data_IF_150698300590
#
_entry.id   IF_150698300590
#
_cell.length_a   1.000
_cell.length_b   1.000
_cell.length_c   1.000
_cell.angle_alpha   90.00
_cell.angle_beta   90.00
_cell.angle_gamma   90.00
#
_symmetry.space_group_name_H-M   'P 1'
#
loop_
_entity.id
_entity.type
_entity.pdbx_description
1 polymer ?
#
# COMPACT_ATOMS: atom_id res chain seq x y z
N UNK A 1 21.11 -33.04 -8.84
CA UNK A 1 20.76 -32.33 -9.54
C UNK A 1 19.00 -32.82 -9.85
N UNK A 2 17.95 -31.82 -9.51
CA UNK A 2 16.78 -32.86 -9.93
C UNK A 2 16.56 -32.66 -11.45
N UNK A 3 16.01 -33.58 -12.55
CA UNK A 3 15.82 -33.08 -13.68
C UNK A 3 14.72 -31.82 -13.78
N UNK A 4 15.09 -30.75 -14.64
CA UNK A 4 14.28 -29.68 -15.19
C UNK A 4 13.15 -30.15 -15.84
N UNK A 5 12.65 -31.07 -16.10
CA UNK A 5 11.38 -31.54 -16.49
C UNK A 5 10.73 -31.74 -15.19
N UNK A 6 11.14 -32.40 -13.66
CA UNK A 6 10.26 -32.21 -12.93
C UNK A 6 10.20 -31.13 -12.25
N UNK A 7 11.35 -29.82 -12.13
CA UNK A 7 11.07 -28.56 -11.62
C UNK A 7 10.17 -27.79 -12.36
N UNK A 8 10.08 -28.19 -13.89
CA UNK A 8 9.32 -27.52 -14.54
C UNK A 8 7.56 -27.82 -13.98
N UNK A 9 7.44 -28.89 -13.79
CA UNK A 9 5.96 -29.72 -13.79
C UNK A 9 5.79 -29.39 -12.28
N UNK A 10 6.49 -29.20 -11.10
CA UNK A 10 6.12 -28.46 -10.22
C UNK A 10 6.00 -26.89 -10.03
N UNK A 11 6.82 -26.34 -11.03
CA UNK A 11 6.03 -24.81 -10.90
C UNK A 11 5.02 -24.94 -11.83
N UNK A 12 4.74 -25.25 -12.72
CA UNK A 12 3.30 -25.36 -13.52
C UNK A 12 2.48 -25.61 -12.38
N UNK A 13 2.23 -26.87 -12.01
CA UNK A 13 1.11 -27.35 -10.86
C UNK A 13 1.33 -25.79 -9.50
N UNK A 14 2.41 -25.51 -8.77
CA UNK A 14 2.49 -24.84 -8.49
C UNK A 14 1.49 -23.09 -8.66
N UNK A 15 1.54 -22.77 -10.03
CA UNK A 15 0.97 -21.81 -10.65
C UNK A 15 0.02 -21.78 -10.99
N UNK A 16 -1.17 -23.11 -11.61
CA UNK A 16 -2.24 -23.81 -11.43
C UNK A 16 -2.90 -23.78 -9.98
N UNK A 17 -2.40 -23.66 -8.74
CA UNK A 17 -2.76 -23.43 -7.62
C UNK A 17 -2.58 -22.13 -7.07
N UNK A 18 -1.83 -21.36 -7.39
CA UNK A 18 -1.63 -19.60 -7.48
C UNK A 18 -3.62 -19.03 -7.17
N UNK A 19 -3.61 -19.50 -8.26
CA UNK A 19 -5.53 -18.49 -8.47
C UNK A 19 -6.47 -19.50 -7.29
N UNK A 20 -6.68 -20.53 -6.72
CA UNK A 20 -6.92 -21.10 -5.74
C UNK A 20 -6.39 -20.39 -4.21
N UNK A 21 -5.44 -20.03 -4.52
CA UNK A 21 -4.57 -20.48 -3.34
C UNK A 21 -4.76 -19.05 -2.52
N UNK A 22 -4.81 -17.99 -3.40
CA UNK A 22 -5.25 -16.67 -3.48
C UNK A 22 -6.55 -16.47 -3.13
N UNK A 23 -7.88 -17.12 -3.16
CA UNK A 23 -8.80 -16.63 -2.80
C UNK A 23 -9.04 -17.43 -1.69
N UNK A 24 -8.16 -18.06 -1.25
CA UNK A 24 -8.25 -18.98 0.29
C UNK A 24 -7.40 -18.35 1.31
N UNK A 25 -6.15 -17.94 1.29
CA UNK A 25 -5.23 -17.35 1.41
C UNK A 25 -4.91 -16.00 1.24
N UNK A 26 -4.63 -14.91 2.07
CA UNK A 26 -4.18 -13.41 1.44
C UNK A 26 -2.77 -13.15 1.51
N UNK A 27 -2.05 -14.27 2.13
CA UNK A 27 -0.70 -13.76 2.64
C UNK A 27 0.24 -14.60 1.96
N UNK A 28 0.39 -15.07 1.18
CA UNK A 28 1.11 -16.15 0.44
C UNK A 28 2.66 -15.53 -0.05
N UNK A 29 3.21 -14.33 -0.51
CA UNK A 29 4.16 -13.74 -0.17
C UNK A 29 5.25 -13.84 0.68
N UNK A 30 4.56 -13.75 2.00
CA UNK A 30 5.13 -13.94 3.38
C UNK A 30 5.43 -15.32 3.68
N UNK A 31 4.66 -16.55 2.78
CA UNK A 31 5.08 -17.73 3.19
C UNK A 31 6.05 -18.42 2.44
N UNK A 32 7.13 -17.72 1.48
CA UNK A 32 7.72 -18.03 0.18
C UNK A 32 9.52 -17.63 0.95
N UNK A 33 10.41 -18.23 1.80
CA UNK A 33 11.84 -17.58 1.52
C UNK A 33 11.87 -16.50 1.01
N UNK A 34 12.83 -15.70 1.43
CA UNK A 34 13.14 -14.54 0.77
C UNK A 34 14.17 -15.15 -0.37
N UNK A 35 15.47 -16.30 -0.12
CA UNK A 35 16.26 -16.88 -0.64
C UNK A 35 15.98 -17.47 -1.80
N UNK A 36 14.65 -17.92 -1.94
CA UNK A 36 14.13 -18.99 -2.77
C UNK A 36 13.16 -17.75 -4.01
N UNK A 37 13.35 -16.25 -3.74
CA UNK A 37 12.40 -15.82 -4.28
C UNK A 37 12.83 -15.50 -6.18
N UNK A 38 13.99 -15.27 -6.07
CA UNK A 38 13.90 -15.36 -7.89
C UNK A 38 14.27 -16.49 -8.35
N UNK A 39 14.39 -17.72 -7.81
CA UNK A 39 14.05 -19.01 -8.64
C UNK A 39 12.69 -19.52 -8.55
N UNK A 40 11.98 -18.65 -7.81
CA UNK A 40 10.35 -18.65 -7.89
C UNK A 40 9.73 -17.32 -8.31
N UNK A 41 10.84 -16.52 -9.09
CA UNK A 41 9.78 -15.25 -9.79
C UNK A 41 8.91 -15.57 -10.66
N UNK A 42 8.48 -16.38 -11.53
CA UNK A 42 7.12 -16.44 -11.93
C UNK A 42 5.89 -16.77 -11.15
N UNK A 43 6.06 -17.75 -9.91
CA UNK A 43 5.27 -17.89 -8.88
C UNK A 43 4.61 -16.45 -8.60
N UNK A 44 5.82 -16.02 -7.80
CA UNK A 44 5.79 -14.55 -7.12
C UNK A 44 5.47 -13.82 -8.18
N UNK A 45 5.55 -13.20 -9.46
CA UNK A 45 4.57 -12.70 -10.43
C UNK A 45 3.19 -12.83 -10.33
N UNK A 46 3.22 -14.17 -10.19
CA UNK A 46 1.40 -14.76 -10.40
C UNK A 46 0.89 -14.39 -9.21
N UNK A 47 1.07 -14.82 -7.69
CA UNK A 47 0.88 -14.44 -6.69
C UNK A 47 0.48 -12.66 -6.56
N UNK A 48 1.21 -11.92 -7.50
CA UNK A 48 1.33 -10.57 -7.46
C UNK A 48 0.05 -10.21 -8.25
N UNK A 49 -0.28 -10.71 -9.17
CA UNK A 49 -1.01 -10.41 -9.87
C UNK A 49 -2.42 -10.53 -9.87
N UNK A 50 -2.56 -11.99 -9.73
CA UNK A 50 -3.71 -13.05 -8.57
C UNK A 50 -4.21 -12.10 -7.65
N UNK A 51 -3.46 -11.78 -6.90
CA UNK A 51 -4.13 -11.36 -5.70
C UNK A 51 -4.42 -9.91 -6.00
N UNK A 52 -3.81 -9.28 -6.88
CA UNK A 52 -4.36 -7.36 -7.09
C UNK A 52 -5.54 -7.87 -7.79
N UNK A 53 -6.05 -8.80 -8.69
CA UNK A 53 -7.31 -8.92 -9.27
C UNK A 53 -8.35 -8.92 -9.08
N UNK A 54 -8.13 -9.39 -7.72
CA UNK A 54 -9.52 -9.56 -6.70
C UNK A 54 -10.41 -8.72 -6.23
N UNK A 55 -10.05 -7.55 -6.00
CA UNK A 55 -10.57 -6.41 -5.83
C UNK A 55 -10.63 -4.92 -6.53
N UNK A 56 -9.60 -4.90 -7.64
CA UNK A 56 -9.42 -3.67 -8.42
C UNK A 56 -9.87 -3.95 -9.89
N UNK A 57 -11.51 -3.43 -9.90
CA UNK A 57 -11.81 -4.26 -11.16
C UNK A 57 -11.62 -3.34 -12.73
N UNK A 58 -10.83 -3.80 -13.25
CA UNK A 58 -10.68 -3.95 -14.69
C UNK A 58 -11.06 -2.47 -15.64
N UNK A 59 -11.29 -1.39 -15.25
CA UNK A 59 -11.85 -0.32 -15.93
C UNK A 59 -11.65 1.03 -15.05
N UNK A 60 -9.93 2.08 -15.41
CA UNK A 60 -9.90 3.16 -14.97
C UNK A 60 -9.79 2.80 -13.32
N UNK A 61 -8.66 2.23 -12.82
CA UNK A 61 -8.55 2.39 -11.48
C UNK A 61 -8.63 3.78 -10.66
N UNK A 62 -9.65 3.22 -10.15
CA UNK A 62 -9.99 5.03 -8.68
C UNK A 62 -8.63 4.53 -8.15
N UNK A 63 -8.61 6.32 -7.77
CA UNK A 63 -6.99 6.06 -6.85
C UNK A 63 -7.52 5.57 -5.36
N UNK A 64 -8.85 5.58 -4.89
CA UNK A 64 -9.65 5.46 -3.56
C UNK A 64 -9.59 4.05 -3.65
N UNK A 65 -9.71 3.17 -4.79
CA UNK A 65 -10.08 1.74 -4.82
C UNK A 65 -7.99 0.99 -4.76
N UNK A 66 -7.45 1.37 -5.47
CA UNK A 66 -6.12 1.55 -5.28
C UNK A 66 -5.49 2.01 -4.02
N UNK A 67 -5.79 2.87 -3.45
CA UNK A 67 -5.43 3.12 -1.87
C UNK A 67 -5.98 2.17 -1.09
N UNK A 68 -7.19 1.85 -0.85
CA UNK A 68 -7.95 1.19 0.17
C UNK A 68 -7.15 -0.18 -0.20
N UNK A 69 -6.76 -0.67 -1.09
CA UNK A 69 -6.28 -2.25 -1.68
C UNK A 69 -4.88 -1.83 -1.03
N UNK A 70 -4.15 -0.95 -1.42
CA UNK A 70 -2.50 -1.16 -0.89
C UNK A 70 -2.94 -1.26 0.81
N UNK A 71 -3.42 -0.76 0.85
CA UNK A 71 -3.29 -0.62 3.11
C UNK A 71 -4.04 -1.63 3.43
N UNK A 72 -4.73 -2.74 2.18
CA UNK A 72 -5.94 -3.70 3.05
C UNK A 72 -4.80 -5.20 2.82
N UNK A 73 -4.12 -4.80 1.44
CA UNK A 73 -3.38 -6.27 0.99
C UNK A 73 -2.22 -6.77 1.85
N UNK A 74 -2.54 -8.05 2.78
CA UNK A 74 -1.84 -8.56 3.46
C UNK A 74 -0.01 -8.77 3.30
N UNK A 75 -0.19 -8.81 1.60
CA UNK A 75 1.47 -9.22 1.40
C UNK A 75 1.91 -7.59 0.88
N UNK A 76 1.17 -7.10 0.77
CA UNK A 76 1.70 -5.29 0.44
C UNK A 76 3.24 -5.13 0.86
N UNK A 77 4.08 -5.91 2.27
CA UNK A 77 5.12 -5.25 2.80
C UNK A 77 6.09 -5.98 2.04
N UNK A 78 5.63 -7.36 1.34
CA UNK A 78 7.05 -8.06 0.51
C UNK A 78 7.16 -7.31 -0.42
N UNK A 79 5.95 -7.23 -0.98
CA UNK A 79 5.68 -6.60 -2.21
C UNK A 79 6.91 -4.92 -2.14
N UNK A 80 6.47 -4.19 -1.51
CA UNK A 80 7.26 -2.55 -1.15
C UNK A 80 8.82 -3.06 -1.08
N UNK A 81 9.23 -3.95 -0.15
CA UNK A 81 10.58 -4.62 0.08
C UNK A 81 11.32 -5.00 -1.59
N UNK A 82 10.25 -5.56 -2.83
CA UNK A 82 10.75 -5.51 -3.92
C UNK A 82 11.68 -4.52 -4.17
N UNK A 83 11.07 -3.26 -3.97
CA UNK A 83 11.59 -1.83 -5.00
C UNK A 83 13.11 -1.53 -4.35
N UNK A 84 13.35 -2.25 -2.91
CA UNK A 84 14.59 -1.73 -1.67
C UNK A 84 15.45 -3.00 -1.44
N UNK A 85 15.39 -3.88 -0.71
CA UNK A 85 16.10 -4.92 -0.53
C UNK A 85 16.40 -6.17 -1.70
N UNK A 86 15.44 -6.22 -2.64
CA UNK A 86 15.50 -7.32 -3.50
C UNK A 86 14.99 -6.36 -4.96
N UNK A 87 16.07 -5.65 -5.22
CA UNK A 87 15.90 -4.75 -6.02
C UNK A 87 16.02 -5.78 -7.41
N UNK A 88 17.03 -6.74 -7.23
CA UNK A 88 17.17 -7.81 -8.02
C UNK A 88 16.02 -8.90 -8.62
N UNK A 89 15.26 -9.15 -7.83
CA UNK A 89 14.12 -9.44 -7.66
C UNK A 89 13.41 -9.31 -8.75
N UNK A 90 13.10 -7.81 -8.34
CA UNK A 90 12.22 -7.15 -9.42
C UNK A 90 12.33 -7.22 -10.92
N UNK A 91 13.89 -7.50 -10.98
CA UNK A 91 14.27 -6.90 -12.74
C UNK A 91 13.44 -8.72 -13.08
N UNK A 92 13.38 -9.33 -12.44
CA UNK A 92 12.77 -10.89 -12.70
C UNK A 92 11.70 -11.28 -12.49
N UNK A 93 10.59 -10.21 -12.48
CA UNK A 93 9.59 -10.15 -12.56
C UNK A 93 9.14 -10.15 -13.73
N UNK A 94 7.72 -10.54 -14.03
CA UNK A 94 7.01 -10.06 -15.57
C UNK A 94 6.29 -9.04 -15.68
N UNK A 95 5.96 -8.35 -16.55
CA UNK A 95 6.09 -7.21 -16.76
C UNK A 95 4.46 -6.37 -16.32
N UNK A 96 3.66 -7.56 -16.02
CA UNK A 96 2.10 -7.01 -15.40
C UNK A 96 2.53 -7.16 -14.25
N UNK A 97 3.25 -7.68 -13.67
CA UNK A 97 3.11 -7.71 -12.31
C UNK A 97 4.31 -6.54 -11.43
N UNK A 98 5.54 -6.00 -12.19
CA UNK A 98 5.57 -4.65 -12.37
C UNK A 98 5.20 -3.69 -12.38
N UNK A 99 3.67 -3.75 -13.16
CA UNK A 99 2.89 -2.85 -13.69
C UNK A 99 2.36 -2.70 -11.96
N UNK A 100 1.33 -3.61 -11.85
CA UNK A 100 1.20 -3.69 -10.40
C UNK A 100 1.83 -3.09 -8.91
N UNK A 101 3.10 -3.24 -9.34
CA UNK A 101 4.19 -2.54 -8.21
C UNK A 101 4.44 -1.30 -8.15
N UNK A 102 4.12 -0.88 -9.50
CA UNK A 102 4.19 0.40 -10.23
C UNK A 102 3.43 1.43 -9.35
N UNK A 103 1.97 1.15 -9.93
CA UNK A 103 0.53 1.48 -9.82
C UNK A 103 0.47 1.64 -8.65
N UNK A 104 0.41 0.31 -7.71
CA UNK A 104 0.45 0.78 -6.18
C UNK A 104 1.26 1.59 -5.63
N UNK A 105 3.02 1.52 -6.14
CA UNK A 105 4.14 2.60 -5.45
C UNK A 105 3.17 4.15 -5.53
N UNK A 106 3.39 4.69 -6.87
CA UNK A 106 2.89 5.89 -7.11
C UNK A 106 1.62 6.47 -6.48
N UNK A 107 0.18 5.31 -6.14
CA UNK A 107 -0.55 5.74 -5.62
C UNK A 107 -0.10 6.15 -4.04
N UNK A 108 0.99 5.15 -2.95
CA UNK A 108 1.35 5.29 -1.88
C UNK A 108 2.29 6.70 -1.74
N UNK A 109 2.98 6.95 -3.09
CA UNK A 109 4.21 7.64 -3.25
C UNK A 109 2.87 9.38 -2.83
N UNK A 110 1.92 9.38 -3.71
CA UNK A 110 1.19 10.27 -3.72
C UNK A 110 0.22 10.89 -2.50
N UNK A 111 -0.34 9.90 -2.13
CA UNK A 111 -0.65 9.71 -0.64
C UNK A 111 0.22 10.21 0.30
N UNK A 112 1.46 9.64 0.43
CA UNK A 112 2.53 10.84 1.90
C UNK A 112 2.47 11.95 1.49
N UNK A 113 3.39 12.44 0.21
CA UNK A 113 3.40 13.82 -0.49
C UNK A 113 2.57 14.79 -0.20
N UNK A 114 1.11 14.11 0.11
CA UNK A 114 0.27 14.75 -0.05
C UNK A 114 -0.26 15.25 1.21
N UNK A 115 -0.33 14.17 1.80
CA UNK A 115 0.19 14.06 3.72
C UNK A 115 1.09 15.02 4.60
N UNK A 116 1.90 15.23 3.84
CA UNK A 116 3.20 15.79 4.28
C UNK A 116 3.29 17.24 3.72
N UNK A 117 2.46 17.97 2.80
CA UNK A 117 2.18 18.95 1.68
C UNK A 117 0.68 19.27 2.54
N UNK A 118 -0.20 18.92 3.10
CA UNK A 118 -1.31 19.32 3.36
C UNK A 118 -2.08 19.14 2.32
N UNK A 119 -2.07 18.69 0.90
CA UNK A 119 -2.98 19.07 -0.05
C UNK A 119 -3.93 17.29 -0.05
N UNK A 120 -3.81 16.56 0.90
CA UNK A 120 -4.40 15.22 1.23
C UNK A 120 -6.08 15.29 1.05
N UNK A 121 -6.61 14.78 0.51
CA UNK A 121 -8.24 14.85 0.46
C UNK A 121 -9.24 13.92 2.06
N UNK A 122 -9.52 14.84 2.78
CA UNK A 122 -9.79 14.27 4.15
C UNK A 122 -10.58 12.77 4.33
N UNK A 123 -10.79 11.86 2.75
CA UNK A 123 -11.36 10.88 2.41
C UNK A 123 -10.05 10.43 2.53
N UNK A 124 -9.01 10.63 1.95
CA UNK A 124 -7.62 9.31 1.99
C UNK A 124 -7.03 9.44 3.64
N UNK A 125 -7.38 10.67 4.25
CA UNK A 125 -6.63 10.63 5.55
C UNK A 125 -7.01 9.99 6.52
N UNK A 126 -8.86 9.77 6.39
CA UNK A 126 -9.75 8.78 6.79
C UNK A 126 -9.51 6.97 6.79
N UNK A 127 -9.09 7.23 5.02
CA UNK A 127 -8.86 5.84 4.96
C UNK A 127 -7.20 5.37 5.77
N UNK A 128 -6.32 6.67 5.50
CA UNK A 128 -5.08 5.77 5.84
C UNK A 128 -5.50 6.12 7.69
N UNK A 129 -6.37 6.78 8.71
CA UNK A 129 -6.65 6.58 9.90
C UNK A 129 -6.95 5.26 10.38
N UNK A 130 -8.07 4.42 9.34
CA UNK A 130 -8.35 3.06 9.88
C UNK A 130 -7.31 2.13 9.59
N UNK A 131 -5.88 2.16 8.37
CA UNK A 131 -5.13 1.32 8.24
C UNK A 131 -3.81 1.98 9.06
N UNK A 132 -3.61 2.59 9.94
CA UNK A 132 -2.46 3.53 10.49
C UNK A 132 -1.14 2.30 10.18
N UNK A 133 -1.48 1.57 11.12
CA UNK A 133 -0.19 0.84 11.46
C UNK A 133 0.43 -0.06 10.17
N UNK A 134 -0.18 -0.35 9.22
CA UNK A 134 -0.24 -0.85 7.60
C UNK A 134 0.43 0.01 6.96
N UNK A 135 -0.21 1.43 6.96
CA UNK A 135 0.73 2.45 6.21
C UNK A 135 1.81 3.38 7.08
N UNK A 136 2.11 3.18 8.17
CA UNK A 136 3.23 3.15 9.02
C UNK A 136 4.51 2.32 8.52
N UNK A 137 3.93 0.90 8.28
CA UNK A 137 4.93 -0.07 8.50
C UNK A 137 5.46 -0.25 6.97
N UNK A 138 4.52 0.37 5.80
CA UNK A 138 4.45 0.13 3.93
C UNK A 138 5.85 1.62 4.17
N UNK A 139 5.56 2.84 4.68
CA UNK A 139 6.10 3.76 4.76
C UNK A 139 7.33 3.78 5.30
N UNK A 140 7.81 2.83 6.40
CA UNK A 140 9.24 2.17 7.23
C UNK A 140 9.69 1.22 6.24
N UNK A 141 9.19 0.53 5.40
CA UNK A 141 10.07 -0.18 4.48
C UNK A 141 10.29 1.19 2.85
N UNK A 142 9.61 1.78 2.70
CA UNK A 142 9.61 2.75 1.04
C UNK A 142 10.94 3.91 1.73
N UNK A 143 10.85 4.22 3.13
CA UNK A 143 11.38 5.47 3.70
C UNK A 143 13.42 4.67 3.48
N UNK A 144 13.88 5.26 2.36
CA UNK A 144 15.02 4.89 2.05
C UNK A 144 16.13 5.80 3.44
N UNK A 145 16.71 5.06 3.96
CA UNK A 145 17.96 5.65 4.83
C UNK A 145 18.58 6.14 3.67
N UNK A 146 18.44 7.27 3.94
CA UNK A 146 18.91 8.33 2.96
C UNK A 146 20.49 7.90 3.03
N UNK A 147 20.82 7.38 1.61
CA UNK A 147 21.61 6.66 1.47
C UNK A 147 22.83 8.01 0.79
N UNK A 148 23.74 8.29 1.68
CA UNK A 148 24.28 9.74 1.18
C UNK A 148 24.09 11.31 1.87
N UNK A 149 24.64 11.72 2.61
CA UNK A 149 24.84 13.16 3.12
C UNK A 149 24.18 13.76 4.08
N UNK A 150 23.94 12.99 5.25
CA UNK A 150 23.53 13.61 6.21
C UNK A 150 24.16 12.53 7.97
N UNK A 151 24.96 12.94 8.53
CA UNK A 151 25.68 12.42 9.73
C UNK A 151 24.66 11.73 10.77
N UNK A 152 23.32 12.12 10.75
CA UNK A 152 22.47 11.67 11.23
C UNK A 152 21.73 10.44 10.75
N UNK A 153 22.25 9.44 11.90
CA UNK A 153 21.22 8.01 11.84
C UNK A 153 19.91 8.01 12.80
N UNK A 154 19.31 8.47 11.69
CA UNK A 154 17.59 8.68 12.08
C UNK A 154 17.54 6.74 12.03
N UNK A 155 17.36 6.61 13.11
CA UNK A 155 16.64 5.04 13.26
C UNK A 155 14.75 5.08 12.64
N UNK A 156 14.79 3.92 12.73
CA UNK A 156 13.22 3.40 12.08
C UNK A 156 12.59 4.45 13.35
N UNK A 157 12.64 4.42 14.51
CA UNK A 157 11.54 4.44 15.71
C UNK A 157 11.92 6.31 15.43
N UNK A 158 12.81 6.72 14.95
CA UNK A 158 12.32 8.03 15.21
C UNK A 158 11.55 8.48 13.88
N UNK A 159 12.03 7.99 12.33
CA UNK A 159 11.14 8.21 11.34
C UNK A 159 9.68 7.79 11.92
N UNK A 160 9.33 6.37 12.37
CA UNK A 160 8.00 6.12 12.85
C UNK A 160 7.42 7.53 13.28
N UNK A 161 8.07 8.08 14.67
CA UNK A 161 7.30 8.93 15.16
C UNK A 161 7.22 9.96 14.93
N UNK A 162 8.25 10.52 13.58
CA UNK A 162 8.04 11.46 12.69
C UNK A 162 6.71 11.70 12.00
N UNK A 163 6.12 10.21 11.59
CA UNK A 163 5.04 10.47 10.86
C UNK A 163 4.15 9.91 11.71
N UNK A 164 4.30 9.60 12.64
CA UNK A 164 3.01 9.49 13.50
C UNK A 164 2.61 10.74 14.34
N UNK A 165 3.55 11.98 14.29
CA UNK A 165 3.13 13.48 14.78
C UNK A 165 2.71 13.62 13.82
N UNK A 166 3.03 13.68 11.87
CA UNK A 166 2.24 14.34 11.31
C UNK A 166 1.27 13.66 11.12
N UNK A 167 1.07 12.52 11.13
CA UNK A 167 -0.65 12.08 10.59
C UNK A 167 -1.79 12.42 12.73
N UNK A 168 -1.54 12.73 13.54
CA UNK A 168 -1.84 13.12 14.56
C UNK A 168 -2.21 14.57 14.37
N UNK A 169 -1.33 15.55 13.97
CA UNK A 169 -1.62 16.87 13.63
C UNK A 169 -2.58 16.86 12.76
N UNK A 170 -2.75 16.30 10.93
CA UNK A 170 -3.89 15.95 10.02
C UNK A 170 -5.08 15.36 11.08
N UNK A 171 -5.00 14.69 12.01
CA UNK A 171 -5.98 13.99 12.59
C UNK A 171 -6.75 14.99 13.05
N UNK A 172 -5.74 15.78 14.02
CA UNK A 172 -6.83 16.97 14.88
C UNK A 172 -7.21 18.34 13.96
N UNK A 173 -6.77 18.65 12.75
CA UNK A 173 -7.06 19.25 11.15
C UNK A 173 -8.26 18.93 11.08
N UNK A 174 -8.48 17.25 10.90
CA UNK A 174 -9.75 17.31 10.28
C UNK A 174 -10.82 17.51 11.39
N UNK A 175 -10.09 16.56 12.37
CA UNK A 175 -11.74 17.21 13.63
C UNK A 175 -12.00 18.70 13.85
N UNK A 176 -11.15 19.35 14.18
CA UNK A 176 -11.47 20.81 13.68
C UNK A 176 -12.87 21.02 12.15
N UNK A 177 -12.13 20.63 11.08
CA UNK A 177 -12.98 21.16 9.73
C UNK A 177 -14.21 20.27 10.11
N UNK A 178 -14.59 18.91 10.70
CA UNK A 178 -15.45 18.24 10.43
C UNK A 178 -16.19 19.36 11.55
N UNK A 179 -15.82 19.54 13.00
CA UNK A 179 -16.81 20.56 13.70
C UNK A 179 -17.44 21.82 13.08
N UNK A 180 -16.32 22.84 12.19
CA UNK A 180 -16.61 23.87 11.88
C UNK A 180 -17.85 23.03 10.67
N UNK A 181 -17.60 22.80 10.18
CA UNK A 181 -18.87 21.71 9.13
C UNK A 181 -20.34 21.81 9.76
N UNK A 182 -20.40 20.80 10.64
CA UNK A 182 -21.52 20.76 11.89
C UNK A 182 -21.79 22.61 12.33
N UNK A 183 -21.21 22.95 12.86
CA UNK A 183 -21.66 24.42 12.93
C UNK A 183 -22.44 25.40 12.06
N UNK A 184 -21.11 25.46 10.88
CA UNK A 184 -21.96 25.56 9.68
C UNK A 184 -23.16 25.52 9.33
N UNK A 185 -23.26 23.94 9.63
CA UNK A 185 -24.89 23.34 9.13
C UNK A 185 -25.83 23.88 10.09
N UNK A 186 -25.51 23.64 11.61
CA UNK A 186 -26.21 24.47 12.23
C UNK A 186 -26.84 25.77 12.00
N UNK A 187 -26.18 26.49 11.90
CA UNK A 187 -26.36 28.14 11.61
C UNK A 187 -27.29 27.89 9.84
N UNK A 188 -27.33 27.31 9.28
CA UNK A 188 -27.33 27.54 7.97
C UNK A 188 -28.99 26.37 7.94
N UNK A 189 -29.14 25.67 8.83
CA UNK A 189 -30.76 25.33 9.28
C UNK A 189 -31.28 26.28 10.38
N UNK A 190 -30.83 27.01 11.21
CA UNK A 190 -31.25 27.89 11.82
C UNK A 190 -32.23 29.26 11.12
N UNK A 191 -31.14 29.52 10.17
CA UNK A 191 -31.43 30.47 9.28
C UNK A 191 -32.65 30.34 8.30
N UNK A 192 -32.54 28.83 8.09
CA UNK A 192 -33.58 28.40 6.88
C UNK A 192 -34.98 28.57 7.73
N UNK A 193 -35.37 28.54 9.18
CA UNK A 193 -36.69 28.05 9.82
C UNK A 193 -36.70 30.09 10.21
N UNK A 194 -35.73 30.84 10.25
CA UNK A 194 -36.73 32.05 10.21
C UNK A 194 -37.07 32.70 9.23
N UNK A 195 -36.80 32.16 8.05
CA UNK A 195 -37.08 32.38 6.46
C UNK A 195 -38.58 32.54 6.06
N UNK A 196 -38.78 30.82 6.64
CA UNK A 196 -40.38 30.66 7.10
C UNK A 196 -41.47 30.42 7.75
N UNK A 197 -41.22 31.21 8.39
CA UNK A 197 -41.57 31.94 9.68
C UNK A 197 -42.19 33.48 9.06
#
# INVERSE_FOLDING_TARGET
ELDSSIERCFLNCATEAVTAACETQSNLLEKIPSCNMGLLSQLVSDIVVKSWQTKCGQSGEDFDEILHHVLTWPDVKRIFSFRGTNSKLLEELTDEAKNVIAISDSVFVQVIRDILTGCVLVKHLEEVFQHEKQFISIWLIRAPLKEHHQPFLQTKELLQREMEEVLQRRREEVAHVRKDQKAVGTFLAMCRKVQAA
#
